data_IF_984516378421
#
_entry.id   IF_984516378421
#
_cell.length_a   1.000
_cell.length_b   1.000
_cell.length_c   1.000
_cell.angle_alpha   90.00
_cell.angle_beta   90.00
_cell.angle_gamma   90.00
#
_symmetry.space_group_name_H-M   'P 1'
#
loop_
_entity.id
_entity.type
_entity.pdbx_description
1 polymer ?
#
# COMPACT_ATOMS: atom_id res chain seq x y z
N UNK A 1 65.31 -83.29 19.34
CA UNK A 1 64.51 -81.70 19.53
C UNK A 1 63.22 -81.67 18.68
N UNK A 2 61.88 -81.92 18.93
CA UNK A 2 60.80 -81.96 17.94
C UNK A 2 60.18 -80.67 18.02
N UNK A 3 60.44 -79.70 16.95
CA UNK A 3 59.76 -78.40 16.36
C UNK A 3 58.25 -78.42 16.79
N UNK A 4 57.17 -78.30 17.27
CA UNK A 4 56.14 -77.85 16.98
C UNK A 4 55.39 -76.57 16.38
N UNK A 5 54.65 -76.43 15.40
CA UNK A 5 54.24 -75.52 14.63
C UNK A 5 53.00 -75.43 15.30
N UNK A 6 52.49 -74.03 15.51
CA UNK A 6 51.03 -73.75 15.76
C UNK A 6 50.35 -73.07 14.48
N UNK A 7 49.09 -73.85 13.99
CA UNK A 7 48.02 -73.48 13.63
C UNK A 7 47.61 -72.05 14.08
N UNK A 8 47.69 -70.83 13.31
CA UNK A 8 47.02 -69.41 13.51
C UNK A 8 45.20 -69.69 13.25
N UNK A 9 44.24 -70.50 13.14
CA UNK A 9 43.01 -69.97 13.05
C UNK A 9 42.47 -68.43 12.79
N UNK A 10 42.34 -67.55 12.07
CA UNK A 10 42.05 -66.13 11.76
C UNK A 10 40.32 -66.56 11.43
N UNK A 11 39.71 -65.89 12.32
CA UNK A 11 38.14 -66.34 12.27
C UNK A 11 37.87 -64.89 11.37
N UNK A 12 37.11 -64.39 10.64
CA UNK A 12 36.53 -63.33 10.16
C UNK A 12 35.10 -63.17 10.42
N UNK A 13 35.16 -62.13 11.26
CA UNK A 13 33.48 -61.33 11.55
C UNK A 13 33.08 -60.52 10.51
N UNK A 14 31.50 -61.17 9.93
CA UNK A 14 31.27 -59.94 9.00
C UNK A 14 29.98 -58.80 10.03
N UNK A 15 30.38 -57.52 9.48
CA UNK A 15 29.32 -56.59 10.17
C UNK A 15 27.96 -56.48 10.14
N UNK A 16 27.05 -57.23 10.89
CA UNK A 16 25.28 -57.03 10.76
C UNK A 16 25.27 -55.58 9.99
N UNK A 17 24.67 -55.24 8.99
CA UNK A 17 23.95 -54.15 8.84
C UNK A 17 22.86 -53.92 9.35
N UNK A 18 22.25 -52.85 10.50
CA UNK A 18 21.07 -52.92 11.06
C UNK A 18 20.41 -52.17 10.07
N UNK A 19 18.89 -52.58 9.15
CA UNK A 19 18.07 -51.51 8.60
C UNK A 19 17.76 -50.14 9.57
N UNK A 20 17.36 -49.10 9.28
CA UNK A 20 17.35 -47.91 9.64
C UNK A 20 16.03 -47.80 10.22
N UNK A 21 15.44 -47.22 10.85
CA UNK A 21 14.42 -47.07 11.59
C UNK A 21 13.22 -46.58 10.40
N UNK A 22 12.17 -47.50 10.53
CA UNK A 22 10.90 -47.12 9.75
C UNK A 22 10.17 -45.77 10.05
N UNK A 23 9.90 -45.71 11.38
CA UNK A 23 9.13 -44.21 11.52
C UNK A 23 9.28 -43.44 11.01
N UNK A 24 8.07 -42.51 10.35
CA UNK A 24 7.84 -41.49 9.68
C UNK A 24 8.78 -40.01 10.48
N UNK A 25 10.01 -39.63 9.82
CA UNK A 25 10.28 -38.35 10.56
C UNK A 25 9.57 -37.07 10.87
N UNK A 26 9.88 -36.97 11.98
CA UNK A 26 8.66 -36.14 12.42
C UNK A 26 8.57 -34.57 11.42
N UNK A 27 7.47 -34.11 11.09
CA UNK A 27 7.15 -33.33 10.36
C UNK A 27 8.16 -32.24 10.65
N UNK A 28 8.10 -30.94 9.65
CA UNK A 28 8.84 -29.95 9.22
C UNK A 28 8.56 -29.06 10.72
N UNK A 29 9.28 -28.31 11.58
CA UNK A 29 9.75 -27.79 12.57
C UNK A 29 9.97 -26.38 12.12
N UNK A 30 10.10 -26.00 11.24
CA UNK A 30 10.79 -24.67 10.51
C UNK A 30 9.26 -23.31 10.57
N UNK A 31 9.68 -22.54 11.83
CA UNK A 31 8.53 -21.69 11.55
C UNK A 31 7.98 -20.88 9.85
N UNK A 32 9.15 -20.90 9.36
CA UNK A 32 8.28 -20.66 7.91
C UNK A 32 7.76 -21.56 6.78
N UNK A 33 7.55 -22.92 7.78
CA UNK A 33 6.96 -24.06 6.65
C UNK A 33 5.60 -23.59 6.75
N UNK A 34 5.33 -23.18 7.64
CA UNK A 34 3.66 -23.07 7.73
C UNK A 34 2.73 -22.29 6.62
N UNK A 35 2.01 -22.75 6.12
CA UNK A 35 1.05 -22.48 4.93
C UNK A 35 -0.17 -21.79 5.71
N UNK A 36 -0.49 -20.50 4.48
CA UNK A 36 -1.62 -19.86 5.33
C UNK A 36 -3.14 -20.85 4.27
N UNK A 37 -3.93 -20.77 5.48
CA UNK A 37 -5.45 -21.29 4.93
C UNK A 37 -6.25 -20.17 4.01
N UNK A 38 -7.43 -20.89 3.19
CA UNK A 38 -8.06 -20.23 2.84
C UNK A 38 -8.92 -18.84 3.52
N UNK A 39 -9.32 -19.22 5.22
CA UNK A 39 -9.51 -18.29 6.01
C UNK A 39 -8.37 -17.30 6.22
N UNK A 40 -7.60 -17.34 6.32
CA UNK A 40 -6.49 -16.41 6.16
C UNK A 40 -6.05 -15.66 5.36
N UNK A 41 -5.88 -16.17 4.32
CA UNK A 41 -5.92 -15.16 2.73
C UNK A 41 -7.31 -14.34 2.75
N UNK A 42 -8.21 -14.86 2.93
CA UNK A 42 -8.84 -14.25 3.12
C UNK A 42 -9.95 -13.20 4.05
N UNK A 43 -8.93 -13.58 5.31
CA UNK A 43 -9.12 -12.05 5.50
C UNK A 43 -8.06 -10.84 5.73
N UNK A 44 -7.00 -11.67 5.00
CA UNK A 44 -6.14 -10.63 4.70
C UNK A 44 -6.29 -10.00 3.50
N UNK A 45 -7.18 -10.05 2.93
CA UNK A 45 -8.02 -9.87 1.68
C UNK A 45 -9.04 -8.50 1.76
N UNK A 46 -9.70 -8.72 3.47
CA UNK A 46 -10.45 -7.98 4.32
C UNK A 46 -9.55 -7.13 5.07
N UNK A 47 -8.19 -6.92 4.87
CA UNK A 47 -7.08 -5.89 5.71
C UNK A 47 -6.78 -6.36 7.00
N UNK A 48 -7.22 -7.19 6.88
CA UNK A 48 -6.80 -8.19 8.41
C UNK A 48 -5.32 -8.86 8.46
N UNK A 49 -4.48 -8.40 9.55
CA UNK A 49 -2.99 -9.21 9.42
C UNK A 49 -3.25 -10.34 10.01
N UNK A 50 -3.18 -11.56 8.70
CA UNK A 50 -2.86 -12.94 8.49
C UNK A 50 -1.52 -13.33 9.47
N UNK A 51 -1.26 -13.99 10.61
CA UNK A 51 -0.29 -14.61 11.58
C UNK A 51 -0.02 -15.79 10.69
N UNK A 52 1.66 -16.07 10.46
CA UNK A 52 1.54 -17.61 9.82
C UNK A 52 1.64 -18.64 10.94
N UNK A 53 0.47 -19.92 11.01
CA UNK A 53 0.34 -20.74 11.81
C UNK A 53 2.13 -21.27 11.52
N UNK A 54 2.84 -21.34 12.62
CA UNK A 54 4.22 -22.37 13.17
C UNK A 54 4.32 -23.46 12.78
N UNK A 55 3.00 -23.93 13.05
CA UNK A 55 3.19 -25.39 12.93
C UNK A 55 2.29 -26.07 12.14
N UNK A 56 2.08 -26.93 11.19
CA UNK A 56 1.14 -27.70 10.89
C UNK A 56 0.85 -28.94 11.57
N UNK A 57 -0.72 -28.41 11.75
CA UNK A 57 -0.92 -29.63 12.70
C UNK A 57 -2.02 -30.25 11.70
N UNK A 58 -1.70 -31.96 12.12
CA UNK A 58 -2.77 -32.97 10.87
C UNK A 58 -3.78 -32.61 11.28
N UNK A 59 -5.37 -32.58 10.63
CA UNK A 59 -6.79 -32.33 10.90
C UNK A 59 -7.01 -33.68 11.35
N UNK A 60 -7.70 -33.63 12.39
CA UNK A 60 -8.26 -34.89 13.23
C UNK A 60 -9.50 -35.36 12.77
N UNK A 61 -10.21 -34.18 11.57
CA UNK A 61 -11.29 -34.81 11.38
C UNK A 61 -10.94 -34.32 9.94
N UNK A 62 -11.93 -34.86 8.55
CA UNK A 62 -12.32 -34.03 7.88
C UNK A 62 -12.75 -32.50 7.43
N UNK A 63 -12.43 -31.80 6.57
CA UNK A 63 -13.10 -30.60 6.28
C UNK A 63 -14.49 -30.43 6.57
N UNK A 64 -14.39 -29.74 7.87
CA UNK A 64 -15.79 -28.71 8.05
C UNK A 64 -16.47 -28.16 7.23
N UNK A 65 -17.40 -27.85 6.68
CA UNK A 65 -18.49 -26.84 5.61
C UNK A 65 -18.40 -25.59 6.35
N UNK A 66 -17.36 -25.35 7.20
CA UNK A 66 -17.27 -24.17 8.01
C UNK A 66 -16.06 -22.80 7.20
N UNK A 67 -15.13 -23.43 6.67
CA UNK A 67 -13.94 -23.16 6.14
C UNK A 67 -14.18 -22.06 4.41
N UNK A 68 -13.78 -20.37 4.30
CA UNK A 68 -13.69 -20.46 2.56
C UNK A 68 -13.35 -21.17 1.83
N UNK A 69 -14.12 -21.07 0.63
CA UNK A 69 -14.00 -21.81 -0.42
C UNK A 69 -12.99 -20.88 -1.20
N UNK A 70 -12.01 -21.87 -2.12
CA UNK A 70 -11.47 -21.43 -3.53
C UNK A 70 -11.98 -20.10 -4.17
N UNK A 71 -13.20 -20.07 -4.20
CA UNK A 71 -14.41 -19.21 -5.29
C UNK A 71 -14.21 -18.01 -4.64
N UNK A 72 -14.60 -18.33 -3.09
CA UNK A 72 -14.69 -17.32 -2.32
C UNK A 72 -13.95 -16.05 -2.07
N UNK A 73 -12.10 -17.00 -1.96
CA UNK A 73 -11.14 -16.27 -2.00
C UNK A 73 -10.30 -15.37 -3.21
N UNK A 74 -11.11 -16.29 -4.87
CA UNK A 74 -10.75 -15.83 -6.10
C UNK A 74 -12.13 -14.25 -6.29
N UNK A 75 -12.92 -14.49 -5.76
CA UNK A 75 -13.86 -13.35 -6.08
C UNK A 75 -13.94 -12.32 -5.07
N UNK A 76 -12.91 -12.68 -3.95
CA UNK A 76 -12.49 -11.66 -3.18
C UNK A 76 -11.10 -10.73 -3.57
N UNK A 77 -10.35 -11.64 -4.55
CA UNK A 77 -9.25 -11.11 -4.96
C UNK A 77 -9.79 -10.31 -6.07
N UNK A 78 -10.40 -10.72 -6.99
CA UNK A 78 -11.10 -10.36 -8.01
C UNK A 78 -11.42 -8.75 -7.80
N UNK A 79 -12.76 -8.46 -6.65
CA UNK A 79 -13.03 -7.78 -5.93
C UNK A 79 -11.96 -6.33 -5.60
N UNK A 80 -11.19 -6.88 -4.91
CA UNK A 80 -9.86 -6.08 -4.45
C UNK A 80 -9.02 -5.58 -5.88
N UNK A 81 -8.95 -6.58 -6.52
CA UNK A 81 -8.01 -5.96 -7.52
C UNK A 81 -8.88 -4.52 -8.59
N UNK A 82 -10.19 -5.19 -9.15
CA UNK A 82 -11.29 -4.39 -9.22
C UNK A 82 -11.61 -2.82 -8.62
N UNK A 83 -10.99 -2.98 -7.65
CA UNK A 83 -10.72 -1.64 -6.83
C UNK A 83 -9.74 -1.12 -6.65
N UNK A 84 -8.55 -1.15 -7.10
CA UNK A 84 -7.27 -1.14 -7.45
C UNK A 84 -7.21 -0.24 -8.71
N UNK A 85 -6.10 0.66 -8.45
CA UNK A 85 -6.42 1.35 -9.42
C UNK A 85 -5.70 1.26 -10.78
N UNK A 86 -6.27 0.94 -11.73
CA UNK A 86 -5.37 0.31 -13.06
C UNK A 86 -4.25 0.71 -13.69
N UNK A 87 -3.30 1.96 -12.91
CA UNK A 87 -2.68 2.42 -13.03
C UNK A 87 -1.37 1.32 -12.20
N UNK A 88 -0.29 0.91 -12.79
CA UNK A 88 0.72 -0.06 -12.23
C UNK A 88 2.21 1.53 -11.76
N UNK A 89 1.59 1.21 -10.38
CA UNK A 89 3.18 1.96 -9.69
C UNK A 89 3.77 1.84 -10.29
N UNK A 90 4.78 2.53 -10.97
CA UNK A 90 5.90 2.56 -12.19
C UNK A 90 7.28 3.36 -12.00
N UNK A 91 8.69 3.24 -11.43
CA UNK A 91 9.54 4.21 -11.69
C UNK A 91 9.94 4.81 -12.89
N UNK A 92 10.13 4.11 -13.92
CA UNK A 92 10.32 4.04 -15.32
C UNK A 92 9.48 5.64 -16.15
N UNK A 93 9.54 6.34 -17.40
CA UNK A 93 8.28 7.10 -17.49
C UNK A 93 8.17 8.10 -17.40
N UNK A 94 7.67 9.21 -17.68
CA UNK A 94 6.74 10.12 -17.52
C UNK A 94 6.12 9.99 -15.90
N UNK A 95 6.51 10.68 -14.98
CA UNK A 95 5.58 10.40 -13.43
C UNK A 95 3.81 10.79 -13.80
N UNK A 96 4.29 12.33 -14.44
CA UNK A 96 2.49 12.44 -14.57
C UNK A 96 2.10 12.35 -16.34
N UNK A 97 1.00 11.88 -15.97
CA UNK A 97 0.26 11.83 -17.34
C UNK A 97 -1.30 12.73 -17.47
N UNK A 98 -1.51 13.63 -18.57
CA UNK A 98 -2.42 14.36 -18.45
C UNK A 98 -3.08 13.12 -19.08
N UNK A 99 -4.63 13.82 -18.08
CA UNK A 99 -5.87 12.85 -19.20
C UNK A 99 -6.67 13.59 -19.98
N UNK A 100 -6.26 14.79 -20.14
CA UNK A 100 -6.92 15.85 -21.27
C UNK A 100 -8.75 16.56 -20.68
N UNK A 101 -8.99 16.46 -19.63
CA UNK A 101 -10.19 16.69 -18.67
C UNK A 101 -10.07 17.50 -17.02
N UNK A 102 -8.99 18.18 -17.04
CA UNK A 102 -8.31 18.64 -16.21
C UNK A 102 -7.60 17.71 -15.09
N UNK A 103 -7.12 16.68 -15.27
CA UNK A 103 -6.98 15.81 -14.67
C UNK A 103 -5.79 15.52 -14.87
N UNK A 104 -4.30 14.91 -13.66
CA UNK A 104 -3.54 14.42 -14.00
C UNK A 104 -3.17 13.55 -12.84
N UNK A 105 -2.49 12.09 -13.90
CA UNK A 105 -2.55 10.65 -12.92
C UNK A 105 -1.01 10.77 -12.37
N UNK A 106 -0.57 10.69 -11.39
CA UNK A 106 0.69 10.57 -10.92
C UNK A 106 0.86 9.05 -11.32
N UNK A 107 1.85 8.43 -12.21
CA UNK A 107 2.23 6.97 -12.39
C UNK A 107 3.01 6.37 -10.88
N UNK A 108 3.67 7.32 -10.41
CA UNK A 108 4.29 6.52 -9.45
C UNK A 108 3.53 6.22 -8.36
N UNK A 109 2.69 6.94 -7.66
CA UNK A 109 1.43 6.53 -6.41
C UNK A 109 0.19 6.18 -6.84
N UNK A 110 0.08 6.10 -8.22
CA UNK A 110 -1.22 5.65 -9.14
C UNK A 110 -2.41 6.57 -8.27
N UNK A 111 -2.28 7.88 -8.23
CA UNK A 111 -3.64 8.95 -7.85
C UNK A 111 -3.71 9.27 -8.94
N UNK A 112 -4.53 10.09 -8.75
CA UNK A 112 -5.11 11.10 -9.85
C UNK A 112 -5.58 12.51 -9.05
N UNK A 113 -4.74 13.72 -9.55
CA UNK A 113 -4.55 14.70 -8.95
C UNK A 113 -5.73 15.76 -9.80
N UNK A 114 -5.92 17.31 -9.56
CA UNK A 114 -6.36 17.90 -10.13
C UNK A 114 -5.12 18.96 -11.33
N UNK A 115 -5.26 19.09 -12.56
CA UNK A 115 -3.81 19.63 -12.96
C UNK A 115 -4.26 21.01 -12.92
N UNK A 116 -4.71 22.18 -12.29
CA UNK A 116 -4.74 22.83 -11.50
C UNK A 116 -5.13 23.19 -10.27
N UNK A 117 -3.73 23.32 -9.42
CA UNK A 117 -3.89 23.22 -8.03
C UNK A 117 -4.36 24.19 -7.15
N UNK A 118 -4.50 25.16 -7.95
CA UNK A 118 -5.39 26.54 -8.03
C UNK A 118 -6.81 26.46 -8.02
N UNK A 119 -7.26 25.68 -8.54
CA UNK A 119 -8.64 25.52 -8.87
C UNK A 119 -9.56 25.61 -7.52
N UNK A 120 -9.34 24.94 -6.35
CA UNK A 120 -10.05 25.15 -5.42
C UNK A 120 -9.88 26.33 -4.10
N UNK A 121 -8.05 26.66 -4.61
CA UNK A 121 -7.87 27.71 -3.57
C UNK A 121 -7.59 27.72 -2.26
N UNK A 122 -7.80 28.81 -1.11
CA UNK A 122 -7.48 28.37 -0.07
C UNK A 122 -8.70 28.41 0.61
N UNK A 123 -9.06 27.24 1.49
CA UNK A 123 -10.05 27.39 2.43
C UNK A 123 -9.15 27.04 3.75
N UNK A 124 -10.83 26.94 4.79
CA UNK A 124 -9.97 26.66 6.55
C UNK A 124 -10.55 25.20 5.91
N UNK A 125 -9.99 24.00 6.75
CA UNK A 125 -9.92 22.99 6.78
C UNK A 125 -10.78 22.22 7.07
N UNK A 126 -11.99 22.76 7.86
CA UNK A 126 -13.30 22.29 8.25
C UNK A 126 -14.38 22.69 7.56
N UNK A 127 -13.61 23.43 6.29
CA UNK A 127 -14.50 23.63 5.30
C UNK A 127 -14.49 22.31 3.85
N UNK A 128 -13.37 21.58 4.02
CA UNK A 128 -12.62 20.90 3.01
C UNK A 128 -12.46 19.30 3.67
N UNK A 129 -13.03 19.22 4.42
CA UNK A 129 -12.47 17.96 5.63
C UNK A 129 -13.63 17.05 4.82
N UNK A 130 -14.68 16.75 4.37
CA UNK A 130 -15.64 16.00 3.98
C UNK A 130 -15.28 15.73 2.56
N UNK A 131 -15.14 15.08 1.76
CA UNK A 131 -15.05 14.89 0.05
C UNK A 131 -16.07 15.81 -0.95
N UNK A 132 -17.09 15.91 -0.21
CA UNK A 132 -18.80 16.68 -0.67
C UNK A 132 -18.49 18.15 -0.83
N UNK A 133 -17.71 18.56 0.20
CA UNK A 133 -17.11 19.57 -0.29
C UNK A 133 -16.06 20.39 -1.30
N UNK A 134 -15.16 19.21 -0.92
CA UNK A 134 -13.99 19.57 -1.94
C UNK A 134 -14.88 19.33 -3.30
N UNK A 135 -15.71 18.07 -4.00
CA UNK A 135 -16.40 17.51 -4.78
C UNK A 135 -17.04 18.96 -5.31
N UNK A 136 -18.37 19.71 -4.16
CA UNK A 136 -18.69 20.97 -5.02
C UNK A 136 -18.01 22.08 -5.00
N UNK A 137 -17.14 22.14 -4.41
CA UNK A 137 -15.95 23.41 -4.95
C UNK A 137 -15.28 23.21 -6.20
N UNK A 138 -14.92 22.08 -6.78
CA UNK A 138 -14.35 22.01 -7.71
C UNK A 138 -15.58 22.18 -9.31
N UNK A 139 -17.15 21.58 -9.14
CA UNK A 139 -18.23 21.62 -9.69
C UNK A 139 -18.81 22.96 -9.80
N UNK A 140 -18.57 23.82 -8.81
CA UNK A 140 -18.70 24.92 -8.86
C UNK A 140 -18.39 25.96 -10.04
N UNK A 141 -19.00 27.11 -10.59
CA UNK A 141 -18.93 27.81 -11.64
C UNK A 141 -17.17 28.42 -11.28
N UNK A 142 -16.78 28.18 -10.67
CA UNK A 142 -15.11 28.51 -10.82
C UNK A 142 -14.31 28.79 -12.15
N UNK A 143 -13.94 29.99 -12.13
CA UNK A 143 -12.65 30.47 -13.22
C UNK A 143 -11.86 29.14 -13.58
N UNK A 144 -11.21 29.29 -12.18
CA UNK A 144 -9.94 28.43 -11.64
C UNK A 144 -10.29 27.21 -12.25
N UNK A 145 -11.59 26.64 -12.33
CA UNK A 145 -11.99 24.82 -12.13
C UNK A 145 -12.16 24.70 -14.00
N UNK A 146 -12.33 25.82 -14.79
CA UNK A 146 -12.42 26.03 -16.11
C UNK A 146 -12.55 25.12 -16.83
N UNK A 147 -10.84 24.02 -16.89
CA UNK A 147 -10.43 23.25 -17.78
C UNK A 147 -11.02 21.78 -17.00
N UNK A 148 -11.57 21.58 -15.91
CA UNK A 148 -12.30 20.64 -15.52
C UNK A 148 -12.94 19.65 -15.77
N UNK A 149 -13.06 19.26 -17.15
CA UNK A 149 -14.37 18.71 -17.83
C UNK A 149 -14.97 17.32 -16.95
N UNK A 150 -14.04 16.46 -16.07
CA UNK A 150 -14.19 15.13 -15.78
C UNK A 150 -15.73 15.37 -14.81
N UNK A 151 -16.32 14.34 -14.65
CA UNK A 151 -17.45 13.55 -13.54
C UNK A 151 -17.25 12.95 -12.42
N UNK A 152 -15.85 12.87 -11.48
CA UNK A 152 -15.63 12.31 -10.94
C UNK A 152 -16.24 12.82 -9.38
N UNK A 153 -16.80 12.01 -8.30
CA UNK A 153 -17.47 12.03 -7.12
C UNK A 153 -16.59 12.04 -5.87
N UNK A 154 -15.57 11.85 -5.97
CA UNK A 154 -14.78 10.62 -4.94
C UNK A 154 -13.27 11.43 -4.76
N UNK A 155 -13.19 13.35 -5.15
CA UNK A 155 -12.39 14.09 -4.32
C UNK A 155 -12.24 14.32 -3.77
N UNK A 156 -10.85 14.32 -2.63
CA UNK A 156 -10.61 14.65 -1.49
C UNK A 156 -9.38 15.12 -1.33
N UNK A 157 -8.85 15.91 0.28
CA UNK A 157 -8.11 16.53 0.77
C UNK A 157 -6.96 14.87 0.71
N UNK A 158 -5.80 15.48 0.28
CA UNK A 158 -4.69 14.30 0.18
C UNK A 158 -4.29 14.03 1.82
N UNK A 159 -3.70 12.77 1.86
CA UNK A 159 -3.34 12.32 3.37
C UNK A 159 -2.00 13.43 3.34
N UNK A 160 -1.25 13.46 4.56
CA UNK A 160 0.00 14.10 4.57
C UNK A 160 0.83 12.99 3.48
N UNK A 161 1.26 11.74 3.96
CA UNK A 161 1.86 11.01 2.92
C UNK A 161 1.79 11.64 1.05
N UNK A 162 0.27 11.20 0.63
CA UNK A 162 0.35 11.69 -0.51
C UNK A 162 0.40 12.89 -0.74
N UNK A 163 0.66 13.70 0.20
CA UNK A 163 1.11 15.21 -0.20
C UNK A 163 2.72 15.23 -0.35
N UNK A 164 3.66 14.73 0.65
CA UNK A 164 4.85 14.51 0.95
C UNK A 164 5.67 13.66 -0.87
N UNK A 165 4.66 12.61 -1.44
CA UNK A 165 4.94 11.56 -1.94
C UNK A 165 4.72 12.65 -3.37
N UNK A 166 4.89 14.08 -3.69
CA UNK A 166 5.02 14.73 -4.91
C UNK A 166 6.66 15.15 -4.76
N UNK A 167 6.74 15.51 -3.19
CA UNK A 167 7.90 15.99 -3.21
C UNK A 167 8.89 14.87 -3.53
N UNK A 168 8.71 13.09 -3.39
CA UNK A 168 10.21 12.75 -3.29
C UNK A 168 10.31 12.47 -4.72
N UNK A 169 12.02 13.01 -4.89
CA UNK A 169 13.61 12.90 -5.17
C UNK A 169 13.49 12.46 -6.67
N UNK A 170 14.11 13.49 -7.94
CA UNK A 170 15.68 13.92 -7.56
C UNK A 170 16.37 15.15 -7.49
N UNK A 171 15.35 16.40 -7.73
CA UNK A 171 15.08 17.61 -7.74
C UNK A 171 14.12 18.36 -7.28
N UNK A 172 14.63 19.76 -6.72
CA UNK A 172 14.10 20.49 -6.09
C UNK A 172 13.01 21.10 -7.02
N UNK A 173 13.17 20.90 -8.72
CA UNK A 173 12.55 20.98 -9.26
C UNK A 173 10.47 21.50 -9.12
N UNK A 174 10.46 20.43 -8.51
CA UNK A 174 8.92 20.36 -7.75
C UNK A 174 8.58 22.09 -7.35
N UNK A 175 9.52 22.30 -6.24
CA UNK A 175 9.67 23.62 -5.53
C UNK A 175 10.05 24.74 -6.06
N UNK A 176 10.47 24.55 -7.69
CA UNK A 176 11.25 26.27 -8.31
C UNK A 176 9.80 25.77 -9.75
N UNK A 177 9.39 24.87 -10.18
CA UNK A 177 8.26 24.58 -11.27
C UNK A 177 7.69 23.48 -10.84
N UNK A 178 6.41 23.18 -10.95
CA UNK A 178 5.74 22.33 -10.94
C UNK A 178 5.59 21.72 -12.59
N UNK A 179 6.18 20.16 -12.59
CA UNK A 179 6.28 19.61 -13.44
C UNK A 179 5.26 19.86 -14.58
N UNK A 180 5.48 19.64 -15.57
CA UNK A 180 4.37 19.58 -16.75
C UNK A 180 3.74 18.06 -16.39
N UNK A 181 2.45 17.75 -16.75
CA UNK A 181 1.33 18.83 -16.90
C UNK A 181 0.58 19.26 -15.91
N UNK A 182 1.13 19.91 -14.70
CA UNK A 182 0.85 20.21 -13.30
C UNK A 182 0.79 21.93 -13.49
N UNK A 183 0.07 21.81 -13.14
CA UNK A 183 -0.44 23.96 -13.36
C UNK A 183 -1.12 24.75 -11.86
N UNK A 184 -0.86 25.83 -11.44
CA UNK A 184 -1.44 26.59 -10.39
C UNK A 184 -1.03 26.18 -9.10
N UNK A 185 0.30 25.25 -8.91
CA UNK A 185 0.81 25.01 -7.97
C UNK A 185 1.83 26.16 -7.79
N UNK A 186 1.51 26.22 -6.40
CA UNK A 186 2.14 27.74 -5.59
C UNK A 186 3.10 27.60 -4.49
N UNK A 187 4.00 28.29 -4.27
CA UNK A 187 4.84 28.04 -3.19
C UNK A 187 4.46 28.76 -2.26
N UNK A 188 3.61 27.27 -1.21
CA UNK A 188 2.75 27.80 0.24
C UNK A 188 2.66 26.88 0.64
N UNK A 189 1.47 26.85 1.71
CA UNK A 189 1.45 25.75 2.52
C UNK A 189 0.04 25.03 2.01
N UNK A 190 0.04 23.84 2.04
CA UNK A 190 -1.30 23.10 1.13
C UNK A 190 -1.55 22.20 2.56
N UNK A 191 -2.96 22.10 2.77
CA UNK A 191 -3.58 21.03 3.74
C UNK A 191 -3.76 19.75 3.18
N UNK A 192 -3.08 19.11 4.28
CA UNK A 192 -3.66 17.56 4.42
C UNK A 192 -5.18 16.78 5.08
N UNK A 193 -5.22 16.11 5.00
CA UNK A 193 -6.62 15.59 5.66
C UNK A 193 -5.56 14.55 7.23
N UNK A 194 -5.13 14.58 7.35
CA UNK A 194 -4.26 14.29 8.81
C UNK A 194 -4.83 15.04 9.94
N UNK A 195 -5.42 14.58 10.59
CA UNK A 195 -5.51 15.66 11.96
C UNK A 195 -4.58 14.89 12.78
N UNK A 196 -3.82 16.04 13.33
CA UNK A 196 -2.45 15.82 14.34
C UNK A 196 -3.32 14.89 15.65
N UNK A 197 -2.64 13.92 16.11
CA UNK A 197 -2.96 13.00 16.98
C UNK A 197 -3.20 13.74 18.22
N UNK A 198 -2.12 14.36 18.99
CA UNK A 198 -2.57 14.98 20.21
C UNK A 198 -3.33 16.52 20.12
N UNK A 199 -3.80 16.49 19.14
CA UNK A 199 -4.23 18.47 19.05
C UNK A 199 -5.28 17.93 18.00
N UNK A 200 -6.88 17.60 18.45
CA UNK A 200 -7.82 17.34 17.43
C UNK A 200 -8.68 18.97 16.79
N UNK A 201 -7.76 20.02 17.68
CA UNK A 201 -8.01 21.41 16.62
C UNK A 201 -7.05 21.52 15.53
N UNK A 202 -6.12 20.81 14.88
CA UNK A 202 -5.15 21.01 14.17
C UNK A 202 -5.33 19.34 13.09
N UNK A 203 -4.88 20.00 11.89
CA UNK A 203 -4.29 19.70 10.65
C UNK A 203 -3.21 19.70 10.20
N UNK A 204 -2.06 18.33 9.97
CA UNK A 204 -1.17 18.37 9.18
C UNK A 204 -1.36 19.47 7.63
N UNK A 205 -0.44 20.50 7.81
CA UNK A 205 0.45 21.20 6.24
C UNK A 205 2.01 20.93 5.64
N UNK A 206 1.52 21.16 4.28
CA UNK A 206 3.16 20.92 3.85
C UNK A 206 3.39 22.07 2.89
N UNK A 207 4.50 22.64 3.30
CA UNK A 207 5.05 23.84 2.69
C UNK A 207 5.28 23.28 0.74
N UNK A 208 5.11 23.44 -0.07
CA UNK A 208 5.51 23.33 -1.12
C UNK A 208 6.78 24.16 -1.82
N UNK A 209 7.28 25.00 -0.89
CA UNK A 209 8.38 25.83 -1.04
C UNK A 209 9.31 24.48 -0.78
N UNK A 210 10.02 24.95 0.62
CA UNK A 210 10.89 23.87 0.84
C UNK A 210 10.39 22.61 1.54
N UNK A 211 9.36 21.77 1.11
CA UNK A 211 9.08 20.67 1.86
C UNK A 211 8.27 20.46 3.38
N UNK A 212 8.73 21.52 4.08
CA UNK A 212 8.91 21.29 5.67
C UNK A 212 7.15 21.40 6.14
N UNK A 213 6.90 20.09 6.94
CA UNK A 213 6.10 19.68 7.24
C UNK A 213 5.57 20.56 8.71
N UNK A 214 4.35 21.05 8.84
CA UNK A 214 3.72 21.60 9.91
C UNK A 214 2.23 21.42 10.37
N UNK A 215 1.52 21.82 11.16
CA UNK A 215 0.45 21.51 11.81
C UNK A 215 -0.36 23.01 11.94
N UNK A 216 -1.37 23.68 11.38
CA UNK A 216 -2.33 24.86 11.65
C UNK A 216 -3.16 24.61 12.25
N UNK A 217 -4.36 25.37 12.80
CA UNK A 217 -5.85 25.17 13.16
C UNK A 217 -6.15 25.24 12.27
N UNK A 218 -7.52 24.21 12.82
CA UNK A 218 -8.38 23.52 11.26
C UNK A 218 -9.43 24.86 11.06
N UNK A 219 -9.58 26.19 11.86
CA UNK A 219 -10.81 27.07 11.83
C UNK A 219 -10.61 28.64 11.57
N UNK A 220 -8.84 28.21 11.81
CA UNK A 220 -8.15 29.74 12.32
C UNK A 220 -7.29 30.42 10.64
N UNK A 221 -6.85 29.04 10.29
CA UNK A 221 -6.04 29.40 8.74
C UNK A 221 -6.65 28.87 7.74
N UNK A 222 -6.29 29.69 6.53
CA UNK A 222 -7.06 29.33 5.39
C UNK A 222 -6.09 28.87 4.75
N UNK A 223 -5.40 27.59 4.15
CA UNK A 223 -4.85 27.21 2.76
C UNK A 223 -4.54 26.51 1.71
N UNK A 224 -4.23 26.18 1.22
CA UNK A 224 -4.56 25.51 -0.37
C UNK A 224 -4.73 24.23 -0.20
N UNK A 225 -5.90 24.26 -1.23
CA UNK A 225 -6.65 23.20 -1.52
C UNK A 225 -6.10 22.33 -2.69
N UNK A 226 -5.23 21.16 -2.88
CA UNK A 226 -5.14 20.43 -3.33
C UNK A 226 -5.75 18.96 -3.80
N UNK A 227 -7.16 18.91 -4.72
CA UNK A 227 -7.92 17.51 -4.35
C UNK A 227 -6.74 16.62 -4.81
N UNK A 228 -7.21 15.08 -4.37
CA UNK A 228 -6.53 14.18 -5.04
C UNK A 228 -8.22 13.22 -5.11
N UNK A 229 -7.45 12.09 -5.84
CA UNK A 229 -8.34 10.59 -5.83
C UNK A 229 -7.96 9.79 -6.26
N UNK A 230 -8.45 8.28 -6.17
CA UNK A 230 -7.82 6.85 -6.10
C UNK A 230 -7.51 7.15 -7.55
N UNK A 231 -6.59 6.42 -7.88
CA UNK A 231 -6.53 6.05 -9.05
C UNK A 231 -7.67 5.13 -10.06
N UNK A 232 -7.71 5.51 -11.01
CA UNK A 232 -8.66 4.66 -11.66
C UNK A 232 -7.68 3.40 -11.99
#
# INVERSE_FOLDING_TARGET
MKKRYLLSAVILTSPAILAGDLDPSSGPTDAGSGMYTLEDIYNRLNGTEASVPSDFTEPTSGPGSTGKTLTEVYDKADAVMDSQPTCIPTAAGDRFTDNGNGTVTDNRSCLMWLKDAGCVGQRAWDAVDASTEVVTLINAANPACANYTGTYTDWRLPSLSELVSLLTNDNKEFMVSPPSPLSGVRSSWYWSSSTQANYSDRAWDVDLSDGFVSNGGKTMNALYVWPVRGGQ
#
